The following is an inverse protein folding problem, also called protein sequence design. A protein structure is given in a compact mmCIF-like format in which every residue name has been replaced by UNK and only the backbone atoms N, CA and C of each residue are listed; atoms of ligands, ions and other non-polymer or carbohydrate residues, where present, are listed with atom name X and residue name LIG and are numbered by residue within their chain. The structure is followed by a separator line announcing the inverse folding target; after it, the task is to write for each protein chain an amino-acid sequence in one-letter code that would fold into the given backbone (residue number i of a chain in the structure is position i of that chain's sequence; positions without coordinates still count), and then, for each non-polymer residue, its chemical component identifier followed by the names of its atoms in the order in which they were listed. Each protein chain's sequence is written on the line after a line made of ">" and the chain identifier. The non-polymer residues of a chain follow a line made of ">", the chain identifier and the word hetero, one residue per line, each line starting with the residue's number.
data_IF_871212447501
#
_entry.id   IF_871212447501
#
_cell.length_a   1.000
_cell.length_b   1.000
_cell.length_c   1.000
_cell.angle_alpha   90.00
_cell.angle_beta   90.00
_cell.angle_gamma   90.00
#
_symmetry.space_group_name_H-M   'P 1'
#
loop_
_entity.id
_entity.type
_entity.pdbx_description
1 polymer ?
#
# COMPACT_ATOMS: atom_id res chain seq x y z
N UNK A 1 12.81 -64.09 -23.95
CA UNK A 1 11.44 -62.38 -24.06
C UNK A 1 11.78 -61.44 -22.83
N UNK A 2 12.11 -62.29 -21.76
CA UNK A 2 12.05 -61.37 -20.49
C UNK A 2 13.46 -60.04 -20.67
N UNK A 3 14.64 -60.90 -21.18
CA UNK A 3 16.09 -60.16 -21.38
C UNK A 3 15.57 -58.66 -22.24
N UNK A 4 14.79 -58.91 -22.89
CA UNK A 4 14.13 -58.15 -23.97
C UNK A 4 13.22 -56.82 -24.05
N UNK A 5 12.20 -57.28 -22.64
CA UNK A 5 11.85 -56.26 -21.62
C UNK A 5 12.94 -55.73 -20.78
N UNK A 6 13.51 -56.02 -19.96
CA UNK A 6 14.85 -55.60 -19.25
C UNK A 6 15.34 -54.63 -19.71
N UNK A 7 15.77 -54.86 -20.97
CA UNK A 7 16.40 -53.53 -21.76
C UNK A 7 15.54 -52.71 -22.24
N UNK A 8 14.17 -52.86 -22.29
CA UNK A 8 12.81 -52.05 -22.84
C UNK A 8 12.50 -50.92 -21.69
N UNK A 9 12.17 -51.59 -20.52
CA UNK A 9 12.53 -51.54 -18.94
C UNK A 9 13.53 -50.04 -18.52
N UNK A 10 14.72 -50.30 -19.09
CA UNK A 10 15.73 -49.88 -18.73
C UNK A 10 15.98 -48.59 -19.61
N UNK A 11 15.48 -48.52 -20.76
CA UNK A 11 15.49 -47.57 -22.02
C UNK A 11 14.43 -46.46 -21.32
N UNK A 12 13.13 -47.25 -20.70
CA UNK A 12 11.79 -46.16 -20.63
C UNK A 12 12.69 -45.31 -19.07
N UNK A 13 13.54 -46.27 -17.90
CA UNK A 13 14.04 -45.39 -17.23
C UNK A 13 15.48 -43.99 -17.46
N UNK A 14 15.73 -44.53 -18.06
CA UNK A 14 16.75 -43.28 -18.82
C UNK A 14 16.16 -42.42 -19.24
N UNK A 15 14.71 -42.72 -19.99
CA UNK A 15 14.30 -41.46 -20.62
C UNK A 15 13.45 -40.73 -19.44
N UNK A 16 12.98 -41.40 -18.66
CA UNK A 16 12.09 -40.43 -17.21
C UNK A 16 12.90 -40.06 -16.44
N UNK A 17 14.32 -40.58 -16.22
CA UNK A 17 15.22 -39.63 -15.29
C UNK A 17 15.55 -37.95 -16.04
N UNK A 18 14.96 -37.62 -17.08
CA UNK A 18 15.39 -36.38 -17.67
C UNK A 18 13.83 -35.39 -16.89
N UNK A 19 12.76 -36.25 -17.19
CA UNK A 19 10.73 -35.89 -17.67
C UNK A 19 10.84 -34.74 -16.00
N UNK A 20 11.31 -33.71 -15.94
CA UNK A 20 10.82 -32.53 -15.05
C UNK A 20 9.84 -32.46 -14.79
N UNK A 21 8.53 -33.33 -13.76
CA UNK A 21 7.40 -33.41 -13.38
C UNK A 21 7.17 -31.60 -13.38
N UNK A 22 6.12 -31.33 -14.72
CA UNK A 22 4.96 -30.13 -14.02
C UNK A 22 4.56 -30.18 -12.88
N UNK A 23 5.20 -29.71 -11.48
CA UNK A 23 4.77 -29.31 -10.91
C UNK A 23 3.75 -27.90 -10.87
N UNK A 24 2.64 -28.34 -10.83
CA UNK A 24 1.17 -27.09 -11.44
C UNK A 24 0.76 -26.69 -9.77
N UNK A 25 1.48 -26.78 -8.31
CA UNK A 25 1.59 -26.68 -7.00
C UNK A 25 1.61 -25.29 -7.27
N UNK A 26 2.64 -24.72 -7.61
CA UNK A 26 2.91 -22.90 -7.54
C UNK A 26 1.71 -22.23 -8.28
N UNK A 27 0.42 -23.31 -9.11
CA UNK A 27 -0.21 -22.02 -9.66
C UNK A 27 -1.14 -21.75 -8.30
N UNK A 28 -1.03 -22.64 -7.28
CA UNK A 28 -2.17 -22.33 -6.44
C UNK A 28 -1.76 -20.88 -5.49
N UNK A 29 -0.26 -20.80 -5.81
CA UNK A 29 0.41 -19.46 -4.76
C UNK A 29 0.06 -18.26 -5.47
N UNK A 30 -0.31 -18.42 -6.93
CA UNK A 30 -0.86 -17.18 -8.31
C UNK A 30 -1.94 -16.87 -7.56
N UNK A 31 -2.44 -15.44 -7.10
CA UNK A 31 -3.52 -14.55 -6.78
C UNK A 31 -3.97 -14.66 -7.82
N UNK A 32 -5.69 -14.07 -7.96
CA UNK A 32 -6.65 -13.89 -9.19
C UNK A 32 -6.83 -12.70 -9.00
N UNK A 33 -6.52 -11.90 -10.67
CA UNK A 33 -5.98 -10.73 -10.78
C UNK A 33 -7.44 -10.07 -11.95
N UNK A 34 -8.08 -9.35 -11.06
CA UNK A 34 -9.16 -9.06 -11.73
C UNK A 34 -9.23 -7.58 -13.01
N UNK A 35 -8.06 -6.60 -12.97
CA UNK A 35 -8.23 -6.04 -13.64
C UNK A 35 -8.42 -4.31 -13.30
N UNK A 36 -8.99 -4.09 -12.35
CA UNK A 36 -9.31 -2.81 -11.53
C UNK A 36 -8.34 -1.97 -10.98
N UNK A 37 -8.51 -0.51 -11.05
CA UNK A 37 -7.85 0.10 -11.05
C UNK A 37 -7.20 0.29 -9.70
N UNK A 38 -7.76 -0.28 -8.48
CA UNK A 38 -7.04 -0.59 -7.54
C UNK A 38 -6.07 -2.20 -7.32
N UNK A 39 -6.29 -2.66 -8.37
CA UNK A 39 -5.55 -4.34 -8.49
C UNK A 39 -4.19 -3.61 -8.67
N UNK A 40 -3.00 -4.80 -8.19
CA UNK A 40 -1.75 -4.92 -8.19
C UNK A 40 -1.06 -4.30 -10.32
N UNK A 41 -0.55 -3.89 -10.81
CA UNK A 41 -0.20 -3.66 -12.02
C UNK A 41 -0.03 -5.02 -12.80
N UNK A 42 -0.34 -5.16 -13.73
CA UNK A 42 -0.53 -6.13 -14.86
C UNK A 42 1.08 -6.61 -14.60
N UNK A 43 1.84 -5.77 -14.87
CA UNK A 43 3.23 -6.17 -14.54
C UNK A 43 3.86 -7.15 -14.24
N UNK A 44 3.28 -6.93 -12.86
CA UNK A 44 3.57 -7.64 -11.40
C UNK A 44 2.62 -9.00 -11.41
N UNK A 45 1.67 -8.82 -11.84
CA UNK A 45 1.14 -10.09 -11.80
C UNK A 45 1.82 -11.28 -12.67
N UNK A 46 2.05 -10.31 -14.16
CA UNK A 46 2.50 -11.23 -14.93
C UNK A 46 3.90 -11.84 -14.17
N UNK A 47 4.98 -10.79 -14.00
CA UNK A 47 6.27 -11.32 -13.32
C UNK A 47 6.02 -12.26 -12.32
N UNK A 48 5.16 -12.76 -11.70
CA UNK A 48 4.57 -13.92 -10.77
C UNK A 48 4.43 -14.62 -11.39
N UNK A 49 3.86 -15.43 -12.42
CA UNK A 49 3.49 -15.82 -13.38
C UNK A 49 4.81 -16.60 -13.88
N UNK A 50 5.65 -15.58 -14.90
CA UNK A 50 6.40 -16.05 -15.23
C UNK A 50 7.72 -16.75 -14.34
N UNK A 51 7.62 -16.30 -13.23
CA UNK A 51 8.77 -16.78 -12.20
C UNK A 51 8.13 -17.98 -11.70
N UNK A 52 6.51 -18.46 -11.28
CA UNK A 52 6.63 -19.89 -11.21
C UNK A 52 6.92 -20.43 -12.67
N UNK A 53 6.33 -19.85 -13.41
CA UNK A 53 6.98 -20.98 -14.75
C UNK A 53 8.38 -21.26 -15.25
N UNK A 54 8.93 -19.96 -14.94
CA UNK A 54 10.63 -20.63 -14.69
C UNK A 54 10.92 -21.85 -13.66
N UNK A 55 10.39 -22.05 -12.28
CA UNK A 55 10.48 -22.71 -11.25
C UNK A 55 10.17 -23.86 -11.55
N UNK A 56 8.87 -24.03 -12.34
CA UNK A 56 8.09 -25.28 -12.47
C UNK A 56 8.33 -25.91 -13.98
N UNK A 57 9.13 -25.08 -14.72
CA UNK A 57 9.51 -25.44 -16.11
C UNK A 57 8.27 -25.75 -16.78
N UNK A 58 7.01 -25.00 -17.01
CA UNK A 58 5.91 -24.71 -17.20
C UNK A 58 6.12 -24.40 -18.49
N UNK A 59 5.46 -25.00 -19.80
CA UNK A 59 5.32 -24.35 -20.95
C UNK A 59 4.56 -23.09 -21.44
N UNK A 60 5.08 -22.58 -22.62
CA UNK A 60 3.85 -21.54 -22.84
C UNK A 60 2.26 -21.82 -23.09
N UNK A 61 2.15 -22.67 -23.44
CA UNK A 61 0.33 -23.41 -23.27
C UNK A 61 -0.03 -23.23 -21.67
N UNK A 62 0.68 -23.85 -20.61
CA UNK A 62 0.46 -23.72 -19.41
C UNK A 62 0.76 -22.21 -18.81
N UNK A 63 1.22 -21.73 -19.54
CA UNK A 63 1.12 -20.16 -18.72
C UNK A 63 0.03 -19.34 -19.26
N UNK A 64 -0.01 -19.95 -20.64
CA UNK A 64 -1.25 -19.11 -21.01
C UNK A 64 -2.93 -19.48 -20.56
N UNK A 65 -2.23 -20.62 -20.36
CA UNK A 65 -3.90 -21.22 -19.45
C UNK A 65 -3.80 -20.88 -18.28
N UNK A 66 -2.96 -20.72 -17.33
CA UNK A 66 -3.05 -20.42 -15.82
C UNK A 66 -3.22 -19.03 -15.78
N UNK A 67 -2.60 -17.87 -17.21
CA UNK A 67 -3.26 -16.83 -16.69
C UNK A 67 -5.08 -16.80 -17.01
N UNK A 68 -5.01 -17.20 -18.02
CA UNK A 68 -6.71 -17.16 -18.43
C UNK A 68 -7.10 -17.60 -16.82
N UNK A 69 -6.96 -18.64 -16.24
CA UNK A 69 -7.78 -18.99 -15.21
C UNK A 69 -7.65 -18.44 -14.14
N UNK A 70 -6.54 -17.43 -14.28
CA UNK A 70 -6.50 -16.60 -12.89
C UNK A 70 -7.03 -15.24 -13.28
N UNK A 71 -7.56 -14.88 -14.40
CA UNK A 71 -7.93 -13.73 -14.93
C UNK A 71 -8.92 -13.83 -13.73
N UNK A 72 -9.72 -12.78 -13.48
CA UNK A 72 -11.23 -12.72 -12.90
C UNK A 72 -11.85 -11.21 -13.67
N UNK A 73 -12.93 -10.79 -12.93
CA UNK A 73 -14.03 -9.45 -13.24
C UNK A 73 -13.35 -9.08 -14.52
N UNK A 74 -12.87 -7.79 -14.57
CA UNK A 74 -13.12 -6.56 -16.14
C UNK A 74 -11.88 -7.50 -17.01
N UNK A 75 -10.97 -8.31 -15.98
CA UNK A 75 -9.45 -8.85 -16.75
C UNK A 75 -10.12 -9.68 -18.01
N UNK A 76 -10.72 -10.89 -17.32
CA UNK A 76 -11.65 -12.13 -17.79
C UNK A 76 -12.66 -11.38 -18.99
N UNK A 77 -13.39 -10.73 -18.60
CA UNK A 77 -14.52 -10.10 -19.68
C UNK A 77 -13.62 -9.74 -21.15
N UNK A 78 -12.35 -9.25 -20.92
CA UNK A 78 -11.94 -8.28 -21.58
C UNK A 78 -11.16 -9.40 -22.37
N UNK A 79 -10.70 -10.60 -22.11
CA UNK A 79 -10.07 -11.58 -22.99
C UNK A 79 -10.93 -12.50 -23.23
N UNK A 80 -12.77 -12.99 -22.70
CA UNK A 80 -12.86 -13.58 -23.15
C UNK A 80 -13.91 -12.77 -24.60
N UNK A 81 -13.74 -11.46 -24.49
CA UNK A 81 -14.99 -10.76 -25.86
C UNK A 81 -14.06 -10.94 -26.89
N UNK A 82 -12.58 -11.76 -26.77
CA UNK A 82 -11.68 -11.42 -28.28
C UNK A 82 -11.68 -12.80 -28.70
N UNK A 83 -11.80 -13.01 -29.78
CA UNK A 83 -11.49 -14.50 -30.51
C UNK A 83 -10.08 -14.75 -30.38
N UNK A 84 -9.57 -13.70 -30.81
CA UNK A 84 -7.89 -13.94 -31.47
C UNK A 84 -7.20 -14.31 -29.72
N UNK A 85 -7.46 -14.21 -28.50
CA UNK A 85 -7.42 -14.52 -27.13
C UNK A 85 -7.93 -15.64 -26.82
N UNK A 86 -9.24 -15.98 -27.10
CA UNK A 86 -9.81 -17.06 -26.52
C UNK A 86 -9.35 -18.54 -27.30
N UNK A 87 -8.54 -18.39 -28.75
CA UNK A 87 -7.87 -19.31 -29.36
C UNK A 87 -7.04 -19.80 -28.40
N UNK A 88 -7.26 -21.32 -28.45
CA UNK A 88 -6.35 -22.95 -27.98
C UNK A 88 -5.21 -22.66 -28.11
N UNK A 89 -4.58 -22.00 -29.19
CA UNK A 89 -2.90 -21.62 -30.16
C UNK A 89 -2.81 -20.65 -29.64
N UNK A 90 -3.91 -19.67 -28.93
CA UNK A 90 -2.63 -17.89 -28.70
C UNK A 90 -1.34 -18.12 -28.00
N UNK A 91 -0.78 -17.44 -28.51
CA UNK A 91 0.44 -17.31 -28.29
C UNK A 91 0.57 -16.55 -26.73
N UNK A 92 1.82 -16.64 -25.84
CA UNK A 92 1.60 -15.52 -24.79
C UNK A 92 2.32 -14.14 -25.15
N UNK A 93 2.91 -14.17 -26.39
CA UNK A 93 3.51 -12.46 -26.44
C UNK A 93 2.14 -11.74 -26.67
N UNK A 94 0.82 -12.70 -27.22
CA UNK A 94 -0.05 -12.22 -28.23
C UNK A 94 -0.97 -11.54 -26.78
N UNK A 95 -1.29 -12.38 -25.87
CA UNK A 95 -1.60 -12.21 -24.37
C UNK A 95 -1.33 -11.22 -23.97
N UNK A 96 -0.03 -11.43 -23.66
CA UNK A 96 0.71 -10.70 -23.00
C UNK A 96 0.55 -9.20 -23.20
N UNK A 97 1.21 -8.88 -24.35
CA UNK A 97 0.94 -7.26 -25.32
C UNK A 97 -0.68 -6.99 -24.90
N UNK A 98 -1.66 -7.72 -25.36
CA UNK A 98 -2.85 -7.48 -25.03
C UNK A 98 -3.51 -6.96 -23.75
N UNK A 99 -3.18 -7.72 -23.10
CA UNK A 99 -3.41 -7.07 -21.43
C UNK A 99 -2.65 -6.06 -21.08
N UNK A 100 -1.02 -5.98 -21.09
CA UNK A 100 -0.12 -5.03 -20.87
C UNK A 100 -0.87 -3.86 -21.82
N UNK A 101 -1.18 -3.46 -22.72
CA UNK A 101 -1.70 -2.34 -23.60
C UNK A 101 -2.98 -1.68 -22.75
N UNK A 102 -4.12 -2.89 -22.72
CA UNK A 102 -5.76 -2.63 -21.91
C UNK A 102 -5.03 -2.21 -20.16
N UNK A 103 -4.62 -2.42 -19.90
CA UNK A 103 -4.57 -2.48 -18.53
C UNK A 103 -3.22 -1.32 -17.29
N UNK A 104 -2.31 -1.21 -18.83
CA UNK A 104 -1.53 -0.10 -18.59
C UNK A 104 -1.85 1.37 -18.51
N UNK A 105 -1.84 1.94 -17.41
CA UNK A 105 -2.12 2.50 -17.22
C UNK A 105 -1.23 4.65 -18.56
N UNK A 106 -2.04 4.46 -19.00
CA UNK A 106 -1.95 5.73 -20.58
C UNK A 106 -1.66 7.17 -20.57
N UNK A 107 -1.45 7.23 -19.27
CA UNK A 107 -1.18 9.05 -18.79
C UNK A 107 0.41 9.36 -18.89
N UNK A 108 0.10 10.39 -19.41
CA UNK A 108 1.45 11.05 -19.07
C UNK A 108 2.52 10.73 -18.11
N UNK A 109 3.88 11.05 -18.38
CA UNK A 109 4.71 11.18 -17.52
C UNK A 109 4.35 12.58 -16.96
N UNK A 110 4.32 13.52 -17.76
CA UNK A 110 3.74 14.88 -16.87
C UNK A 110 2.62 15.24 -16.12
N UNK A 111 1.41 13.96 -16.25
CA UNK A 111 0.60 13.93 -15.33
C UNK A 111 1.48 13.34 -13.72
N UNK A 112 1.78 12.63 -13.91
CA UNK A 112 2.04 12.06 -12.46
C UNK A 112 3.17 13.21 -11.86
N UNK A 113 3.85 14.02 -12.48
CA UNK A 113 4.77 14.71 -12.06
C UNK A 113 4.31 16.26 -11.54
N UNK A 114 3.08 16.27 -11.92
CA UNK A 114 2.26 16.88 -11.02
C UNK A 114 1.44 16.83 -9.87
N UNK A 115 1.00 15.46 -10.04
CA UNK A 115 0.56 14.59 -9.06
C UNK A 115 1.51 14.43 -7.79
N UNK A 116 2.65 14.37 -7.96
CA UNK A 116 3.91 14.41 -7.30
C UNK A 116 3.75 15.76 -6.36
N UNK A 117 3.84 16.44 -7.49
CA UNK A 117 4.05 18.04 -7.20
C UNK A 117 3.28 18.43 -6.03
N UNK A 118 2.14 18.38 -6.37
CA UNK A 118 0.54 18.51 -5.34
C UNK A 118 0.87 17.77 -4.52
N UNK A 119 1.20 16.62 -4.26
CA UNK A 119 1.09 15.85 -3.22
C UNK A 119 0.97 16.30 -1.71
N UNK A 120 0.21 16.30 -0.95
CA UNK A 120 0.81 16.47 0.68
C UNK A 120 0.21 15.37 1.62
N UNK A 121 0.14 15.62 2.44
CA UNK A 121 0.09 14.48 3.53
C UNK A 121 -1.46 14.49 3.87
N UNK A 122 -2.16 13.71 4.09
CA UNK A 122 -3.30 13.52 4.59
C UNK A 122 -3.71 13.69 5.65
N UNK A 123 -4.86 14.33 6.76
CA UNK A 123 -5.45 14.50 7.66
C UNK A 123 -5.12 13.30 8.82
N UNK A 124 -4.90 12.33 8.65
CA UNK A 124 -4.55 10.93 9.26
C UNK A 124 -3.89 10.10 8.40
N UNK A 125 -3.18 10.28 7.68
CA UNK A 125 -1.97 9.57 7.04
C UNK A 125 -0.76 10.18 7.91
N UNK A 126 0.06 8.75 7.88
CA UNK A 126 1.59 8.75 8.34
C UNK A 126 2.32 9.06 7.40
N UNK A 127 3.55 9.88 8.35
CA UNK A 127 4.83 10.38 7.49
C UNK A 127 5.30 9.16 6.00
N UNK A 128 4.98 7.92 7.31
CA UNK A 128 5.68 6.40 6.35
C UNK A 128 4.60 6.75 5.32
N UNK A 129 3.40 6.43 5.38
CA UNK A 129 1.77 6.51 4.52
C UNK A 129 2.31 7.07 3.57
N UNK A 130 2.60 8.39 3.68
CA UNK A 130 2.34 9.78 2.74
C UNK A 130 3.79 9.37 1.65
N UNK A 131 4.93 9.14 2.68
CA UNK A 131 6.68 8.91 1.56
C UNK A 131 5.80 7.47 0.83
N UNK A 132 5.26 6.40 0.93
CA UNK A 132 5.24 5.22 -0.42
C UNK A 132 4.08 5.74 -1.30
N UNK A 133 3.03 6.94 -0.47
CA UNK A 133 2.47 7.60 -2.07
C UNK A 133 2.88 8.25 -2.78
N UNK A 134 3.84 9.08 -2.29
CA UNK A 134 4.82 9.87 -3.01
C UNK A 134 5.97 8.83 -4.19
N UNK A 135 6.09 7.53 -3.60
CA UNK A 135 7.23 6.66 -4.17
C UNK A 135 6.75 6.22 -5.34
N UNK A 136 5.40 6.00 -4.95
CA UNK A 136 4.88 5.23 -6.38
C UNK A 136 3.95 6.30 -7.53
N UNK A 137 4.12 7.74 -7.23
CA UNK A 137 3.97 8.50 -7.79
C UNK A 137 5.89 8.61 -8.73
N UNK A 138 6.75 8.93 -7.65
CA UNK A 138 7.66 9.10 -8.39
C UNK A 138 8.17 7.84 -8.97
N UNK A 139 8.03 6.85 -9.49
CA UNK A 139 8.11 5.73 -9.73
C UNK A 139 7.73 6.01 -11.05
N UNK A 140 6.61 6.50 -11.34
CA UNK A 140 6.09 6.80 -12.76
C UNK A 140 6.49 8.05 -13.57
N UNK A 141 7.25 8.77 -12.75
CA UNK A 141 7.74 9.79 -13.70
C UNK A 141 9.39 9.27 -14.09
N UNK A 142 9.89 7.70 -13.91
CA UNK A 142 11.07 7.57 -14.48
C UNK A 142 11.29 6.81 -15.78
N UNK A 143 11.73 7.48 -16.55
CA UNK A 143 11.40 6.89 -18.05
C UNK A 143 12.82 5.43 -18.05
N UNK A 144 12.57 4.52 -18.61
CA UNK A 144 13.63 3.67 -18.84
C UNK A 144 14.39 3.84 -20.18
N UNK A 145 15.77 3.70 -19.87
CA UNK A 145 16.98 4.05 -20.79
C UNK A 145 17.64 2.65 -20.41
N UNK A 146 18.28 2.58 -22.21
CA UNK A 146 19.00 1.01 -22.01
C UNK A 146 20.21 1.30 -21.23
N UNK A 147 21.05 2.92 -21.76
CA UNK A 147 21.82 3.29 -20.66
C UNK A 147 22.27 3.26 -19.34
N UNK A 148 22.97 2.03 -18.17
CA UNK A 148 23.12 2.37 -16.97
C UNK A 148 23.13 3.34 -16.78
N UNK A 149 24.13 4.29 -16.89
CA UNK A 149 24.73 5.14 -16.75
C UNK A 149 23.90 6.97 -16.89
N UNK A 150 23.07 6.79 -18.00
CA UNK A 150 21.42 7.35 -17.85
C UNK A 150 20.34 6.98 -17.33
N UNK A 151 20.46 6.23 -16.91
CA UNK A 151 19.03 5.21 -16.16
C UNK A 151 19.27 5.09 -14.40
N UNK A 152 20.76 5.82 -14.09
CA UNK A 152 21.53 6.21 -12.74
C UNK A 152 20.78 7.64 -12.46
N UNK A 153 21.42 8.48 -13.74
CA UNK A 153 21.16 10.01 -13.41
C UNK A 153 19.77 10.29 -13.26
N UNK A 154 18.57 9.58 -14.22
CA UNK A 154 17.22 9.55 -14.38
C UNK A 154 16.91 9.23 -12.94
N UNK A 155 16.90 8.67 -11.95
CA UNK A 155 16.70 7.79 -10.70
C UNK A 155 17.44 8.98 -9.78
N UNK A 156 18.69 9.26 -9.58
CA UNK A 156 18.94 10.72 -8.94
C UNK A 156 17.96 11.63 -9.00
N UNK A 157 17.57 12.22 -10.20
CA UNK A 157 17.02 13.22 -10.60
C UNK A 157 15.33 13.12 -9.63
N UNK A 158 15.00 11.80 -9.65
CA UNK A 158 13.96 11.15 -9.47
C UNK A 158 13.36 11.24 -8.00
N UNK A 159 14.69 10.68 -7.19
CA UNK A 159 14.92 10.56 -6.15
C UNK A 159 14.72 12.13 -5.31
N UNK A 160 15.86 13.37 -5.84
CA UNK A 160 15.45 14.53 -5.58
C UNK A 160 14.22 15.11 -5.25
N UNK A 161 13.41 14.95 -6.34
CA UNK A 161 12.12 15.21 -6.89
C UNK A 161 11.14 14.62 -5.36
N UNK A 162 11.91 13.52 -5.17
CA UNK A 162 11.01 12.89 -4.56
C UNK A 162 10.54 13.40 -2.95
N UNK A 163 12.53 13.35 -2.62
CA UNK A 163 12.52 13.98 -1.17
C UNK A 163 11.80 15.68 -1.30
N UNK A 164 11.64 16.76 -2.41
CA UNK A 164 11.45 17.62 -2.30
C UNK A 164 9.76 17.02 -1.99
N UNK A 165 9.27 16.60 -2.61
CA UNK A 165 7.69 16.72 -2.50
C UNK A 165 7.15 16.21 -0.94
N UNK A 166 8.16 14.63 -0.51
CA UNK A 166 8.00 14.60 0.57
C UNK A 166 7.98 16.03 2.02
N UNK A 167 9.48 16.65 1.34
CA UNK A 167 9.53 17.85 3.20
C UNK A 167 8.38 18.52 2.59
N UNK A 168 8.34 19.03 1.15
CA UNK A 168 7.07 20.40 1.07
C UNK A 168 5.81 19.95 1.13
N UNK A 169 5.30 18.64 1.04
CA UNK A 169 4.03 18.29 0.88
C UNK A 169 3.17 17.73 2.29
N UNK A 170 4.62 17.31 3.16
CA UNK A 170 4.06 16.99 4.82
C UNK A 170 3.62 18.11 5.48
N UNK A 171 2.55 17.89 6.29
CA UNK A 171 1.57 18.55 7.04
C UNK A 171 2.24 18.33 8.86
N UNK A 172 1.59 19.94 9.11
CA UNK A 172 2.03 20.28 10.71
C UNK A 172 3.51 20.21 11.69
N UNK A 173 3.80 19.75 12.44
CA UNK A 173 4.77 19.84 13.28
C UNK A 173 5.83 19.30 12.34
N UNK A 174 5.51 17.92 12.20
CA UNK A 174 6.47 17.31 11.71
C UNK A 174 7.40 17.97 10.23
N UNK A 175 6.23 18.59 9.39
CA UNK A 175 6.69 19.26 8.11
C UNK A 175 7.14 20.54 8.35
N UNK A 176 6.66 21.31 9.14
CA UNK A 176 7.58 22.11 9.68
C UNK A 176 9.37 21.93 10.27
N UNK A 177 9.70 21.35 10.70
CA UNK A 177 10.65 20.23 11.34
C UNK A 177 11.97 20.34 10.21
N UNK A 178 10.74 19.50 9.13
CA UNK A 178 11.78 18.93 7.67
C UNK A 178 12.35 20.03 7.02
N UNK A 179 11.58 21.42 7.04
CA UNK A 179 11.65 22.32 6.28
C UNK A 179 12.77 23.32 7.25
N UNK A 180 12.99 23.32 8.23
CA UNK A 180 13.80 23.83 9.68
C UNK A 180 15.39 22.89 9.25
N UNK A 181 15.08 21.72 9.30
CA UNK A 181 16.36 21.10 9.15
C UNK A 181 16.90 20.89 7.57
N UNK A 182 16.03 20.79 7.18
CA UNK A 182 16.31 20.75 5.17
C UNK A 182 17.00 19.32 5.35
N UNK A 183 17.07 18.53 5.19
CA UNK A 183 17.21 17.32 5.18
C UNK A 183 17.86 16.32 3.74
N UNK A 184 18.83 16.04 3.53
CA UNK A 184 19.71 15.57 2.40
C UNK A 184 19.16 14.39 1.67
N UNK A 185 18.73 13.65 2.77
CA UNK A 185 18.38 12.13 2.11
C UNK A 185 17.01 11.84 2.66
N UNK A 186 16.28 10.99 1.74
CA UNK A 186 14.69 10.64 2.14
C UNK A 186 14.88 9.66 3.50
N UNK A 187 15.46 9.14 3.88
CA UNK A 187 15.61 8.24 4.66
C UNK A 187 15.99 9.38 6.65
N UNK A 188 16.53 10.08 6.42
CA UNK A 188 16.95 11.27 6.92
C UNK A 188 15.72 11.95 7.08
N UNK A 189 14.99 12.51 6.21
CA UNK A 189 13.76 13.01 6.41
C UNK A 189 12.91 12.27 6.70
N UNK A 190 12.85 10.84 6.54
CA UNK A 190 11.75 10.07 7.22
C UNK A 190 11.44 9.81 8.38
N UNK A 191 13.30 9.57 8.47
CA UNK A 191 13.13 9.45 10.50
C UNK A 191 12.94 10.43 11.06
N UNK A 192 13.02 12.12 11.05
CA UNK A 192 12.87 13.34 11.49
C UNK A 192 10.87 13.33 11.43
N UNK A 193 10.50 12.81 10.55
CA UNK A 193 9.00 13.28 10.40
C UNK A 193 8.68 12.31 11.24
N UNK A 194 8.97 11.31 11.01
CA UNK A 194 8.02 9.86 12.02
C UNK A 194 8.58 10.06 13.33
N UNK A 195 9.58 10.54 13.88
CA UNK A 195 10.00 11.14 15.30
C UNK A 195 9.12 12.15 16.01
N UNK A 196 8.81 13.51 15.08
CA UNK A 196 8.07 14.14 15.55
C UNK A 196 6.53 13.91 15.69
N UNK A 197 5.78 13.31 14.42
CA UNK A 197 4.66 12.94 14.21
C UNK A 197 4.44 11.65 15.39
N UNK A 198 5.04 10.77 16.03
CA UNK A 198 4.67 10.41 17.28
C UNK A 198 5.22 10.85 18.22
N UNK A 199 6.56 11.89 18.63
CA UNK A 199 6.06 12.90 19.82
C UNK A 199 4.58 13.55 19.75
N UNK A 200 4.34 13.92 18.80
CA UNK A 200 2.96 14.79 18.70
C UNK A 200 1.25 13.81 19.35
N UNK A 201 1.81 12.97 18.66
CA UNK A 201 0.43 11.88 19.02
C UNK A 201 0.61 11.57 20.27
N UNK A 202 1.64 11.43 20.78
CA UNK A 202 1.76 11.01 22.11
C UNK A 202 1.56 12.06 23.33
N UNK A 203 1.67 13.39 22.60
CA UNK A 203 1.62 14.71 23.52
C UNK A 203 -0.59 14.69 23.64
N UNK A 204 -1.20 14.71 22.68
CA UNK A 204 -2.37 14.54 22.42
C UNK A 204 -3.21 13.31 23.53
N UNK A 205 -2.94 12.46 23.57
CA UNK A 205 -3.02 11.13 24.07
C UNK A 205 -2.60 11.69 25.15
N UNK A 206 -1.71 12.32 26.03
CA UNK A 206 -1.55 12.73 27.03
C UNK A 206 -2.61 13.53 27.41
N UNK A 207 -2.77 14.74 26.70
CA UNK A 207 -4.13 15.88 27.03
C UNK A 207 -4.96 14.99 26.82
N UNK A 208 -5.54 14.63 26.04
CA UNK A 208 -6.64 13.77 26.35
C UNK A 208 -6.52 13.08 27.71
N UNK A 209 -5.90 11.78 28.03
CA UNK A 209 -5.79 11.66 29.58
C UNK A 209 -5.62 12.68 30.70
N UNK A 210 -4.56 13.30 30.69
CA UNK A 210 -5.18 14.70 31.56
C UNK A 210 -6.56 15.59 31.65
N UNK A 211 -7.31 15.64 30.65
CA UNK A 211 -8.38 16.03 30.37
C UNK A 211 -9.81 15.31 31.37
N UNK A 212 -9.68 14.14 31.32
CA UNK A 212 -10.37 12.83 31.66
C UNK A 212 -10.38 12.75 33.20
N UNK A 213 -8.83 13.22 33.69
CA UNK A 213 -8.65 13.22 35.06
C UNK A 213 -8.69 14.90 35.64
N UNK A 214 -9.66 15.61 35.11
CA UNK A 214 -9.71 17.01 35.57
C UNK A 214 -10.78 17.15 36.69
N UNK A 215 -10.29 17.46 37.81
CA UNK A 215 -11.25 17.27 38.85
C UNK A 215 -12.83 18.13 38.31
N UNK A 216 -13.96 17.30 38.61
CA UNK A 216 -15.23 17.79 37.59
C UNK A 216 -15.11 18.93 38.55
N UNK A 217 -15.71 20.09 38.45
CA UNK A 217 -16.24 21.36 39.66
C UNK A 217 -17.02 21.62 39.22
N UNK A 218 -18.08 22.14 40.49
CA UNK A 218 -19.33 21.68 40.49
C UNK A 218 -19.78 23.61 40.23
N UNK A 219 -20.82 23.49 39.28
CA UNK A 219 -21.10 24.87 38.86
C UNK A 219 -22.27 25.84 39.63
N UNK A 220 -22.68 24.94 40.32
CA UNK A 220 -23.49 25.69 42.18
C UNK A 220 -22.82 25.88 42.71
N UNK A 221 -21.75 25.61 43.34
CA UNK A 221 -20.62 25.71 44.46
C UNK A 221 -19.42 26.23 44.00
N UNK A 222 -18.70 26.11 42.94
CA UNK A 222 -17.49 26.07 42.68
C UNK A 222 -16.74 24.95 43.16
N UNK A 223 -16.99 23.97 44.60
CA UNK A 223 -15.90 22.89 44.95
C UNK A 223 -15.67 21.93 44.02
N UNK A 224 -14.92 21.42 43.79
CA UNK A 224 -14.76 19.79 43.28
C UNK A 224 -14.53 18.71 43.45
N UNK A 225 -15.14 18.04 43.00
CA UNK A 225 -15.24 16.29 43.37
C UNK A 225 -16.76 16.34 43.11
N UNK A 226 -17.29 16.74 42.62
CA UNK A 226 -19.22 16.12 42.38
C UNK A 226 -19.58 17.43 41.07
N UNK A 227 -20.57 17.05 40.33
CA UNK A 227 -21.29 18.05 39.20
C UNK A 227 -22.67 18.88 40.28
N UNK A 228 -22.97 19.80 39.17
CA UNK A 228 -24.07 20.70 39.58
C UNK A 228 -25.40 20.03 40.32
N UNK A 229 -25.29 19.06 39.91
CA UNK A 229 -26.83 17.91 40.36
C UNK A 229 -26.82 17.27 41.15
N UNK A 230 -25.16 16.76 42.17
CA UNK A 230 -25.24 16.32 43.24
C UNK A 230 -24.39 16.99 44.79
N UNK A 231 -24.67 18.55 43.95
CA UNK A 231 -24.01 19.48 45.02
C UNK A 231 -25.38 19.37 46.31
N UNK A 232 -24.66 19.29 47.39
CA UNK A 232 -25.43 19.12 48.53
C UNK A 232 -25.85 20.42 49.12
N UNK A 233 -25.28 21.36 48.77
CA UNK A 233 -25.83 23.25 48.83
C UNK A 233 -27.12 23.47 48.07
N UNK A 234 -27.52 23.11 47.45
CA UNK A 234 -28.97 22.99 46.70
C UNK A 234 -29.70 22.14 47.63
N UNK A 235 -29.23 21.48 48.67
CA UNK A 235 -30.59 20.25 49.36
C UNK A 235 -30.87 21.02 50.40
N UNK A 236 -30.26 22.11 51.38
CA UNK A 236 -30.59 22.83 52.26
C UNK A 236 -32.00 23.66 52.10
N UNK A 237 -32.84 23.30 52.48
CA UNK A 237 -33.81 24.05 52.87
C UNK A 237 -33.89 25.23 53.56
N UNK A 238 -34.12 26.35 53.37
CA UNK A 238 -33.83 28.06 54.49
C UNK A 238 -35.02 26.98 55.75
N UNK A 239 -34.09 26.62 57.18
CA UNK A 239 -35.20 27.04 58.40
C UNK A 239 -34.36 27.99 58.97
N UNK A 240 -34.63 29.53 58.39
CA UNK A 240 -34.63 30.91 59.13
C UNK A 240 -35.84 30.88 60.16
N UNK A 241 -36.04 31.02 60.94
CA UNK A 241 -36.81 31.83 61.55
C UNK A 241 -36.31 32.65 63.15
N UNK A 242 -35.10 33.20 62.60
CA UNK A 242 -34.34 33.77 64.28
C UNK A 242 -35.91 35.05 64.61
N UNK A 243 -36.51 34.76 65.02
CA UNK A 243 -37.65 36.21 65.55
C UNK A 243 -36.66 37.04 66.68
N UNK A 244 -36.23 38.08 66.52
CA UNK A 244 -35.83 39.46 67.18
C UNK A 244 -37.12 40.09 67.88
N UNK A 245 -36.69 40.29 69.29
CA UNK A 245 -37.15 41.32 69.68
C UNK A 245 -37.42 41.20 71.21
N UNK A 246 -37.50 42.40 72.05
CA UNK A 246 -36.72 43.07 72.67
C UNK A 246 -36.39 43.24 74.14
N UNK A 247 -35.44 43.77 74.79
CA UNK A 247 -35.40 44.69 75.74
C UNK A 247 -33.92 44.81 76.45
#
# INVERSE_FOLDING_TARGET
>A
MEARIAQLEQQLKGLTIGVKTKDLSLASSIREWNGQSQAKPITEFLSQVEQCARVSNWSEEDVVNIIKAKLTGEARQFVSARDQLTNVNVRYEVLKTALVDRFTEKLPVRYHYNLLHEASQGKEESPIQFLDRCRALSTKTVRKSEDPTVQRILKEEAEFRLLTSFVYGMRGEAGRELRIRNPETLDQALNIATVVYNAKQMELHRKEHDWVRLPVKCFSCGRQGHIARDCEARRKPMTQREQSSPN
#
